data_IF_087508059108
#
_entry.id   IF_087508059108
#
_cell.length_a   1.000
_cell.length_b   1.000
_cell.length_c   1.000
_cell.angle_alpha   90.00
_cell.angle_beta   90.00
_cell.angle_gamma   90.00
#
_symmetry.space_group_name_H-M   'P 1'
#
loop_
_entity.id
_entity.type
_entity.pdbx_description
1 polymer ?
#
# COMPACT_ATOMS: atom_id res chain seq x y z
N UNK A 1 -8.91 4.88 27.83
CA UNK A 1 -7.99 5.43 27.22
C UNK A 1 -6.93 6.23 28.26
N UNK A 2 -6.02 7.02 28.05
CA UNK A 2 -5.15 7.81 28.54
C UNK A 2 -5.42 9.34 28.35
N UNK A 3 -6.08 10.15 29.27
CA UNK A 3 -6.89 11.00 29.42
C UNK A 3 -8.12 11.38 29.54
N UNK A 4 -9.08 9.91 29.74
CA UNK A 4 -10.44 9.87 29.65
C UNK A 4 -10.80 10.05 30.95
N UNK A 5 -11.84 11.24 31.43
CA UNK A 5 -12.33 11.46 32.28
C UNK A 5 -13.10 10.17 33.08
N UNK A 6 -13.32 9.16 33.93
CA UNK A 6 -13.98 8.34 34.42
C UNK A 6 -13.93 8.29 35.70
N UNK A 7 -15.06 7.40 36.48
CA UNK A 7 -15.42 7.54 37.90
C UNK A 7 -14.35 7.81 38.72
N UNK A 8 -13.41 6.98 38.33
CA UNK A 8 -12.00 7.12 39.72
C UNK A 8 -10.88 7.71 38.71
N UNK A 9 -10.83 8.73 37.69
CA UNK A 9 -10.47 9.25 37.27
C UNK A 9 -10.91 10.99 36.52
N UNK A 10 -10.92 11.44 37.79
CA UNK A 10 -11.80 13.03 37.28
C UNK A 10 -10.53 14.15 36.75
N UNK A 11 -11.37 14.92 36.00
CA UNK A 11 -10.27 15.85 35.61
C UNK A 11 -10.39 17.35 36.51
N UNK A 12 -8.97 17.93 36.67
CA UNK A 12 -8.46 18.65 37.23
C UNK A 12 -7.48 19.25 37.31
N UNK A 13 -6.77 20.32 38.48
CA UNK A 13 -5.44 20.79 38.34
C UNK A 13 -4.07 19.48 38.90
N UNK A 14 -4.65 18.81 39.21
CA UNK A 14 -3.37 17.42 39.96
C UNK A 14 -4.02 15.99 38.72
N UNK A 15 -4.69 16.03 37.70
CA UNK A 15 -5.42 14.67 37.87
C UNK A 15 -5.93 15.66 36.28
N UNK A 16 -5.23 14.51 34.97
CA UNK A 16 -6.22 15.42 33.76
C UNK A 16 -6.27 13.95 33.60
N UNK A 17 -7.18 13.21 34.34
CA UNK A 17 -8.20 11.88 33.59
C UNK A 17 -7.01 10.88 33.55
N UNK A 18 -7.49 9.34 33.32
CA UNK A 18 -6.85 8.45 33.50
C UNK A 18 -5.46 8.07 32.97
N UNK A 19 -4.45 7.38 33.60
CA UNK A 19 -2.85 7.77 33.17
C UNK A 19 -2.29 6.54 32.90
N UNK A 20 -2.94 5.11 33.02
CA UNK A 20 -2.81 4.16 32.42
C UNK A 20 -2.86 3.83 31.22
N UNK A 21 -2.05 3.18 30.80
CA UNK A 21 -2.53 2.68 29.41
C UNK A 21 -3.45 1.66 29.14
N UNK A 22 -4.32 1.65 28.00
CA UNK A 22 -5.39 0.35 28.20
C UNK A 22 -4.47 -1.19 28.04
N UNK A 23 -5.27 -1.68 29.03
CA UNK A 23 -5.26 -3.65 28.61
C UNK A 23 -5.91 -3.77 27.45
N UNK A 24 -4.66 -4.15 26.65
CA UNK A 24 -5.46 -4.73 25.34
C UNK A 24 -5.87 -6.38 25.70
N UNK A 25 -7.23 -6.32 25.73
CA UNK A 25 -7.55 -7.64 26.20
C UNK A 25 -7.55 -8.65 24.33
N UNK A 26 -7.52 -7.98 23.18
CA UNK A 26 -7.10 -8.79 22.32
C UNK A 26 -5.83 -9.68 22.22
N UNK A 27 -4.69 -8.72 22.60
CA UNK A 27 -3.36 -9.50 22.54
C UNK A 27 -3.27 -10.07 24.26
N UNK A 28 -4.14 -10.12 25.11
CA UNK A 28 -3.74 -10.93 26.02
C UNK A 28 -4.75 -12.18 26.02
N UNK A 29 -5.79 -12.34 25.45
CA UNK A 29 -6.18 -13.49 24.50
C UNK A 29 -5.63 -14.33 23.55
N UNK A 30 -4.57 -13.99 22.79
CA UNK A 30 -3.80 -14.25 21.81
C UNK A 30 -2.57 -14.62 22.54
N UNK A 31 -1.79 -14.41 23.86
CA UNK A 31 -0.73 -15.14 24.38
C UNK A 31 -1.71 -16.28 24.82
N UNK A 32 -2.00 -16.85 25.09
CA UNK A 32 -2.50 -18.17 25.99
C UNK A 32 -2.41 -18.85 24.17
N UNK A 33 -1.97 -18.53 22.93
CA UNK A 33 -1.71 -19.38 21.62
C UNK A 33 -2.86 -20.39 21.19
N UNK A 34 -3.51 -21.12 22.16
CA UNK A 34 -4.66 -22.14 22.02
C UNK A 34 -6.17 -21.38 21.98
N UNK A 35 -6.16 -19.87 22.57
CA UNK A 35 -7.58 -19.08 22.04
C UNK A 35 -7.91 -18.76 20.56
N UNK A 36 -8.89 -18.97 20.20
CA UNK A 36 -9.63 -17.88 19.08
C UNK A 36 -9.77 -16.87 19.68
N UNK A 37 -9.32 -15.60 18.73
CA UNK A 37 -9.64 -14.44 19.22
C UNK A 37 -10.38 -13.20 18.27
N UNK A 38 -11.57 -12.68 18.58
CA UNK A 38 -12.02 -12.24 17.65
C UNK A 38 -12.48 -10.45 17.83
N UNK A 39 -12.00 -9.30 17.54
CA UNK A 39 -12.03 -8.42 18.07
C UNK A 39 -12.92 -7.58 17.01
N UNK A 40 -14.09 -6.71 17.25
CA UNK A 40 -15.23 -6.42 16.54
C UNK A 40 -15.49 -5.05 16.74
N UNK A 41 -16.65 -4.36 16.15
CA UNK A 41 -17.50 -3.78 16.32
C UNK A 41 -18.71 -3.35 15.37
N UNK A 42 -20.09 -3.02 16.33
CA UNK A 42 -20.90 -2.49 15.42
C UNK A 42 -20.76 -1.91 13.89
N UNK A 43 -19.43 -1.34 13.69
CA UNK A 43 -18.53 -0.55 12.27
C UNK A 43 -18.66 -1.42 11.19
N UNK A 44 -18.50 -2.47 11.47
CA UNK A 44 -18.65 -3.32 10.38
C UNK A 44 -19.15 -4.84 10.88
N UNK A 45 -20.40 -4.63 10.96
CA UNK A 45 -21.60 -5.89 11.16
C UNK A 45 -21.08 -7.21 10.28
N UNK A 46 -21.02 -7.13 8.79
CA UNK A 46 -19.96 -8.32 8.32
C UNK A 46 -18.94 -8.95 9.20
N UNK A 47 -17.97 -8.44 9.64
CA UNK A 47 -16.75 -8.78 10.27
C UNK A 47 -17.33 -9.29 11.62
N UNK A 48 -18.05 -8.73 12.14
CA UNK A 48 -18.64 -8.83 13.53
C UNK A 48 -19.07 -10.06 13.51
N UNK A 49 -19.91 -10.32 12.71
CA UNK A 49 -20.99 -11.91 12.52
C UNK A 49 -20.16 -12.91 11.88
N UNK A 50 -19.50 -12.59 11.24
CA UNK A 50 -18.66 -14.08 10.43
C UNK A 50 -17.59 -14.12 11.43
N UNK A 51 -16.71 -13.15 12.38
CA UNK A 51 -15.87 -13.59 13.33
C UNK A 51 -16.87 -14.42 14.36
N UNK A 52 -17.28 -13.56 14.80
CA UNK A 52 -18.48 -14.94 15.92
C UNK A 52 -18.97 -16.06 15.87
N UNK A 53 -19.70 -16.16 14.26
CA UNK A 53 -19.38 -17.24 13.53
C UNK A 53 -18.31 -18.31 13.90
N UNK A 54 -17.73 -17.79 12.78
CA UNK A 54 -16.39 -18.38 13.01
C UNK A 54 -15.78 -19.30 14.30
N UNK A 55 -15.57 -18.04 15.48
CA UNK A 55 -15.07 -18.34 17.03
C UNK A 55 -16.10 -19.67 17.48
N UNK A 56 -18.05 -19.71 17.07
CA UNK A 56 -18.40 -20.31 17.54
C UNK A 56 -18.04 -22.04 17.56
N UNK A 57 -17.78 -21.90 16.14
CA UNK A 57 -17.18 -23.64 15.32
C UNK A 57 -16.56 -23.62 15.73
N UNK A 58 -15.28 -23.23 16.26
CA UNK A 58 -13.78 -23.73 17.27
C UNK A 58 -14.17 -24.34 17.69
N UNK A 59 -13.53 -25.60 17.95
CA UNK A 59 -13.66 -26.76 19.62
C UNK A 59 -12.32 -26.34 20.21
N UNK A 60 -12.89 -25.24 20.71
CA UNK A 60 -11.28 -24.69 21.77
C UNK A 60 -12.13 -22.96 22.82
N UNK A 61 -11.49 -22.29 23.31
CA UNK A 61 -11.63 -21.33 23.95
C UNK A 61 -11.71 -20.11 22.96
N UNK A 62 -12.97 -19.56 23.14
CA UNK A 62 -13.30 -18.43 21.78
C UNK A 62 -13.19 -16.70 22.95
N UNK A 63 -12.85 -15.80 22.57
CA UNK A 63 -13.06 -14.50 23.44
C UNK A 63 -13.26 -13.57 22.09
N UNK A 64 -14.65 -13.17 22.55
CA UNK A 64 -15.29 -12.03 21.56
C UNK A 64 -14.71 -10.68 22.51
N UNK A 65 -14.33 -9.96 21.61
CA UNK A 65 -14.04 -8.04 22.67
C UNK A 65 -14.74 -7.47 21.37
N UNK A 66 -16.23 -7.03 21.76
CA UNK A 66 -16.90 -6.21 21.16
C UNK A 66 -16.69 -4.91 21.87
N UNK A 67 -16.26 -4.04 20.65
CA UNK A 67 -16.54 -2.52 20.85
C UNK A 67 -18.11 -2.15 20.88
N UNK A 68 -18.49 -1.45 22.18
CA UNK A 68 -19.45 -1.39 22.14
C UNK A 68 -19.15 0.39 22.66
N UNK A 69 -20.12 1.44 22.06
CA UNK A 69 -20.24 2.63 22.55
C UNK A 69 -21.23 2.67 23.08
N UNK A 70 -21.00 3.48 24.59
CA UNK A 70 -22.40 3.72 25.29
C UNK A 70 -22.78 5.14 25.17
N UNK A 71 -23.73 5.93 24.46
CA UNK A 71 -23.94 7.03 24.18
C UNK A 71 -24.55 8.13 25.70
N UNK A 72 -24.61 7.49 26.49
CA UNK A 72 -24.96 8.25 27.99
C UNK A 72 -23.35 8.08 28.77
N UNK A 73 -22.50 7.15 28.80
CA UNK A 73 -21.50 7.14 28.78
C UNK A 73 -20.51 8.02 29.01
N UNK A 74 -20.52 7.70 27.65
CA UNK A 74 -19.26 8.76 26.33
C UNK A 74 -19.79 9.78 26.13
N UNK A 75 -21.08 10.26 26.64
CA UNK A 75 -21.48 11.48 25.87
C UNK A 75 -22.07 12.02 24.44
N UNK A 76 -22.53 10.98 24.19
CA UNK A 76 -22.44 10.81 22.69
C UNK A 76 -23.84 11.06 21.63
N UNK A 77 -24.85 11.36 20.99
CA UNK A 77 -26.19 11.32 20.61
C UNK A 77 -26.64 10.41 20.83
N UNK A 78 -27.83 9.86 20.59
CA UNK A 78 -28.41 8.89 20.87
C UNK A 78 -28.59 7.87 19.95
N UNK A 79 -28.67 8.67 18.76
CA UNK A 79 -28.55 7.79 17.08
C UNK A 79 -26.78 7.50 16.90
N UNK A 80 -26.06 8.09 17.41
CA UNK A 80 -24.86 8.23 17.01
C UNK A 80 -23.68 7.12 17.68
N UNK A 81 -24.18 6.04 18.04
CA UNK A 81 -23.14 5.08 18.46
C UNK A 81 -22.45 3.87 17.13
N UNK A 82 -23.47 3.82 15.96
CA UNK A 82 -22.45 3.21 14.58
C UNK A 82 -21.51 4.40 14.43
N UNK A 83 -21.54 5.64 14.16
CA UNK A 83 -20.86 6.38 14.06
C UNK A 83 -19.73 6.58 14.59
N UNK A 84 -19.74 6.29 15.98
CA UNK A 84 -19.10 6.47 17.21
C UNK A 84 -17.65 4.68 17.00
N UNK A 85 -18.71 3.99 17.03
CA UNK A 85 -17.56 2.73 16.57
C UNK A 85 -17.13 3.08 14.84
N UNK A 86 -17.28 3.60 13.89
CA UNK A 86 -16.78 3.83 12.78
C UNK A 86 -15.56 4.71 13.42
N UNK A 87 -15.82 5.95 13.93
CA UNK A 87 -14.36 6.39 14.46
C UNK A 87 -13.74 6.20 15.13
N UNK A 88 -13.79 5.01 15.95
CA UNK A 88 -12.95 4.39 17.17
C UNK A 88 -12.37 2.79 16.25
N UNK A 89 -12.93 2.69 15.41
CA UNK A 89 -11.92 1.97 14.17
C UNK A 89 -11.33 2.39 13.18
N UNK A 90 -11.48 3.43 12.55
CA UNK A 90 -10.96 4.09 12.11
C UNK A 90 -9.13 5.42 12.06
N UNK A 91 -9.96 5.79 13.64
CA UNK A 91 -8.91 6.44 13.78
C UNK A 91 -7.66 5.20 14.86
N UNK A 92 -8.43 4.27 15.31
CA UNK A 92 -6.76 3.06 15.26
C UNK A 92 -7.41 3.38 17.34
N UNK A 93 -7.91 3.91 17.20
CA UNK A 93 -8.72 3.49 18.93
C UNK A 93 -8.67 2.32 19.50
N UNK A 94 -10.06 1.46 18.92
CA UNK A 94 -9.89 0.36 19.07
C UNK A 94 -10.00 -0.53 17.29
N UNK A 95 -8.82 -0.99 16.81
CA UNK A 95 -8.62 -1.16 15.40
C UNK A 95 -9.13 -3.55 15.97
N UNK A 96 -10.22 -3.70 14.65
CA UNK A 96 -9.76 -4.96 14.41
C UNK A 96 -9.17 -6.46 14.47
N UNK A 97 -9.13 -7.10 14.82
CA UNK A 97 -8.18 -8.49 14.79
C UNK A 97 -9.52 -9.36 14.52
N UNK A 98 -8.75 -11.05 14.15
CA UNK A 98 -9.24 -11.96 14.63
C UNK A 98 -7.74 -12.79 14.52
N UNK A 99 -7.71 -13.81 15.18
CA UNK A 99 -6.89 -14.82 15.38
C UNK A 99 -7.39 -16.18 15.91
N UNK A 100 -7.03 -16.82 14.89
CA UNK A 100 -6.89 -18.60 14.63
C UNK A 100 -6.02 -19.10 14.86
N UNK A 101 -5.97 -19.70 15.94
CA UNK A 101 -4.72 -21.01 15.95
C UNK A 101 -4.66 -22.21 14.63
N UNK A 102 -5.83 -22.22 14.35
CA UNK A 102 -5.65 -23.09 13.26
C UNK A 102 -5.27 -22.55 11.86
N UNK A 103 -5.52 -21.58 11.33
CA UNK A 103 -4.99 -20.91 10.35
C UNK A 103 -3.09 -20.61 9.36
N UNK A 104 -2.54 -20.96 10.86
CA UNK A 104 -1.03 -21.67 10.30
C UNK A 104 -0.20 -21.69 11.38
N UNK A 105 0.84 -21.95 11.21
CA UNK A 105 1.68 -22.02 12.06
C UNK A 105 2.71 -21.07 12.64
N UNK A 106 2.68 -19.73 12.18
CA UNK A 106 3.42 -18.75 12.55
C UNK A 106 1.83 -17.62 13.06
N UNK A 107 2.45 -16.78 13.86
CA UNK A 107 1.61 -15.80 14.41
C UNK A 107 0.97 -14.79 13.22
N UNK A 108 1.76 -14.47 12.10
CA UNK A 108 1.54 -13.98 10.78
C UNK A 108 0.16 -14.70 10.40
N UNK A 109 0.36 -15.55 9.90
CA UNK A 109 -0.53 -16.67 9.40
C UNK A 109 -1.83 -16.91 10.38
N UNK A 110 -1.30 -16.60 11.51
CA UNK A 110 -2.92 -16.91 12.93
C UNK A 110 -3.93 -15.55 12.94
N UNK A 111 -3.14 -14.73 12.80
CA UNK A 111 -3.38 -12.78 12.74
C UNK A 111 -3.91 -12.33 11.56
N UNK A 112 -5.38 -12.31 11.68
CA UNK A 112 -5.95 -11.29 10.15
C UNK A 112 -6.36 -9.95 10.67
N UNK A 113 -6.12 -8.81 10.62
CA UNK A 113 -6.55 -7.62 10.47
C UNK A 113 -8.02 -7.00 9.19
N UNK A 114 -8.16 -8.24 9.09
CA UNK A 114 -9.06 -7.54 7.52
C UNK A 114 -10.53 -6.75 8.85
N UNK A 115 -11.05 -6.00 8.26
CA UNK A 115 -12.01 -4.84 7.89
C UNK A 115 -11.67 -3.97 8.79
N UNK A 116 -10.07 -3.77 8.65
CA UNK A 116 -9.86 -2.43 8.97
C UNK A 116 -8.73 -1.72 8.00
N UNK A 117 -9.49 -0.11 7.60
CA UNK A 117 -9.42 0.84 6.73
C UNK A 117 -7.96 0.72 6.74
N UNK A 118 -7.13 0.89 5.25
CA UNK A 118 -6.20 1.70 5.25
C UNK A 118 -5.15 1.12 5.72
N UNK A 119 -5.30 -0.60 5.72
CA UNK A 119 -4.16 -1.27 6.64
C UNK A 119 -2.57 -0.89 6.52
N UNK A 120 -2.17 -0.94 5.31
CA UNK A 120 -0.60 -0.20 5.12
C UNK A 120 -0.16 1.36 5.85
N UNK A 121 -1.07 1.83 6.69
CA UNK A 121 -1.08 3.61 6.82
C UNK A 121 -1.43 3.70 8.47
N UNK A 122 -0.77 4.33 8.86
CA UNK A 122 -1.45 4.73 10.59
C UNK A 122 -2.72 5.17 10.69
N UNK A 123 -3.05 5.65 9.60
CA UNK A 123 -4.65 6.33 9.40
C UNK A 123 -5.23 6.31 7.88
N UNK A 124 -6.65 5.81 8.03
CA UNK A 124 -7.11 6.69 6.50
C UNK A 124 -7.30 8.03 6.49
N UNK A 125 -7.82 8.52 5.25
CA UNK A 125 -8.01 9.95 5.07
C UNK A 125 -9.48 10.49 4.44
N UNK A 126 -10.20 11.62 4.76
CA UNK A 126 -11.57 11.62 4.66
C UNK A 126 -11.31 13.45 4.18
N UNK A 127 -12.65 12.93 3.05
CA UNK A 127 -13.18 14.52 2.61
C UNK A 127 -13.70 15.25 3.87
N UNK A 128 -13.17 16.77 4.53
CA UNK A 128 -13.60 17.36 5.40
C UNK A 128 -14.12 18.77 4.21
N UNK A 129 -15.38 18.66 4.17
CA UNK A 129 -16.59 19.47 3.89
C UNK A 129 -16.61 21.03 5.00
N UNK A 130 -16.04 21.98 4.51
CA UNK A 130 -16.48 23.47 4.99
C UNK A 130 -16.74 24.20 4.12
N UNK A 131 -17.39 25.68 4.44
CA UNK A 131 -17.87 26.38 3.85
C UNK A 131 -16.93 27.93 4.38
N UNK A 132 -16.30 28.54 3.45
CA UNK A 132 -15.35 29.73 3.56
C UNK A 132 -16.09 30.60 3.93
N UNK A 133 -15.42 31.92 4.11
CA UNK A 133 -15.78 33.11 4.81
C UNK A 133 -16.30 33.56 3.53
N UNK A 134 -16.34 33.83 2.08
CA UNK A 134 -17.29 33.88 1.02
C UNK A 134 -18.90 32.98 0.97
N UNK A 135 -19.12 32.14 2.23
CA UNK A 135 -20.15 31.10 1.67
C UNK A 135 -20.02 29.93 0.47
N UNK A 136 -18.79 29.47 0.17
CA UNK A 136 -18.68 28.79 -1.42
C UNK A 136 -18.36 27.06 -0.56
N UNK A 137 -18.32 26.47 -1.28
CA UNK A 137 -17.94 25.06 -0.19
C UNK A 137 -16.74 24.66 -0.91
N UNK A 138 -15.74 24.43 0.47
CA UNK A 138 -14.78 24.02 0.21
C UNK A 138 -14.66 22.62 1.01
N UNK A 139 -13.94 21.89 0.13
CA UNK A 139 -13.07 20.34 0.43
C UNK A 139 -11.49 20.53 1.38
N UNK A 140 -11.24 19.94 2.20
CA UNK A 140 -10.09 19.57 2.61
C UNK A 140 -9.65 17.96 2.81
N UNK A 141 -8.55 17.39 2.35
CA UNK A 141 -8.49 16.02 2.43
C UNK A 141 -7.44 15.82 4.55
N UNK A 142 -7.74 15.59 5.80
CA UNK A 142 -7.63 15.35 6.63
C UNK A 142 -7.80 13.84 6.81
N UNK A 143 -6.40 13.19 7.72
CA UNK A 143 -6.43 12.04 8.61
C UNK A 143 -7.47 12.11 9.51
N UNK A 144 -7.78 11.05 9.87
CA UNK A 144 -8.60 10.54 11.23
C UNK A 144 -7.96 10.08 12.36
N UNK A 145 -7.80 10.70 12.62
CA UNK A 145 -6.83 10.47 14.33
C UNK A 145 -7.28 10.03 15.03
N UNK A 146 -6.89 9.54 16.61
CA UNK A 146 -7.46 9.76 17.74
C UNK A 146 -7.85 10.68 17.78
N UNK A 147 -6.96 11.79 17.99
CA UNK A 147 -7.74 13.32 18.49
C UNK A 147 -9.35 13.55 17.67
N UNK A 148 -9.06 13.24 16.68
CA UNK A 148 -10.49 13.51 16.10
C UNK A 148 -11.69 12.56 16.34
N UNK A 149 -11.33 11.14 17.12
CA UNK A 149 -12.50 10.42 17.27
C UNK A 149 -12.36 11.22 19.04
N UNK A 150 -11.77 11.21 19.83
CA UNK A 150 -11.72 11.33 21.29
C UNK A 150 -12.45 12.85 21.21
N UNK A 151 -12.61 14.07 20.36
CA UNK A 151 -13.32 15.00 20.15
C UNK A 151 -14.63 14.90 19.91
N UNK A 152 -15.31 13.61 19.34
CA UNK A 152 -16.41 13.38 19.32
C UNK A 152 -17.23 13.18 20.56
N UNK A 153 -16.32 12.79 21.14
CA UNK A 153 -16.77 12.23 23.05
C UNK A 153 -17.05 13.27 23.91
N UNK A 154 -17.86 13.15 24.92
CA UNK A 154 -17.62 14.10 26.18
C UNK A 154 -16.89 13.47 27.14
N UNK A 155 -16.57 12.77 27.32
CA UNK A 155 -15.42 11.98 28.08
C UNK A 155 -13.91 12.51 27.83
N UNK A 156 -13.57 13.34 27.08
CA UNK A 156 -12.51 14.17 26.60
C UNK A 156 -12.41 15.09 26.38
N UNK A 157 -13.72 16.01 26.43
CA UNK A 157 -14.20 17.18 26.13
C UNK A 157 -12.87 18.30 26.70
N UNK A 158 -12.24 18.00 28.05
CA UNK A 158 -11.54 18.61 28.60
C UNK A 158 -10.29 19.09 27.86
N UNK A 159 -10.06 18.19 27.04
CA UNK A 159 -8.73 18.49 26.24
C UNK A 159 -9.03 18.99 24.95
N UNK A 160 -9.87 19.41 24.69
CA UNK A 160 -9.85 20.18 23.83
C UNK A 160 -10.17 21.71 23.65
N UNK A 161 -9.65 22.70 22.85
CA UNK A 161 -10.32 23.99 23.36
C UNK A 161 -10.01 24.88 22.08
N UNK A 162 -10.65 26.50 21.70
CA UNK A 162 -10.31 27.16 19.99
C UNK A 162 -9.14 27.42 19.91
N UNK A 163 -8.41 27.14 19.14
CA UNK A 163 -7.24 27.33 19.48
C UNK A 163 -6.82 29.02 19.42
N UNK A 164 -6.32 30.24 20.05
CA UNK A 164 -6.48 31.67 19.86
C UNK A 164 -5.64 31.72 18.42
N UNK A 165 -6.15 32.98 18.09
CA UNK A 165 -5.59 33.89 16.46
C UNK A 165 -3.97 33.17 16.55
N UNK A 166 -3.37 33.97 18.32
CA UNK A 166 -1.83 34.83 18.57
C UNK A 166 -1.06 33.35 18.51
N UNK A 167 -1.44 32.33 18.31
CA UNK A 167 -0.83 30.56 18.28
C UNK A 167 -1.06 30.12 17.15
N UNK A 168 -1.48 31.01 15.80
CA UNK A 168 -1.34 30.28 14.93
C UNK A 168 -0.10 29.95 14.31
N UNK A 169 1.07 30.74 14.12
CA UNK A 169 2.47 31.06 13.69
C UNK A 169 3.17 29.48 13.83
N UNK A 170 2.76 29.52 15.25
CA UNK A 170 3.41 28.00 15.85
C UNK A 170 2.50 26.81 16.03
N UNK A 171 1.11 26.55 15.54
CA UNK A 171 0.37 25.61 15.41
C UNK A 171 0.84 24.88 14.07
N UNK A 172 0.22 23.59 14.67
CA UNK A 172 0.10 22.27 13.45
C UNK A 172 -0.87 21.16 13.54
N UNK A 173 -0.83 21.13 12.00
CA UNK A 173 -1.63 19.86 12.45
C UNK A 173 -1.25 18.46 13.22
N UNK A 174 -2.05 18.17 14.30
CA UNK A 174 -1.86 17.00 14.87
C UNK A 174 -1.37 15.73 14.05
N UNK A 175 -1.49 14.99 13.25
CA UNK A 175 -0.65 14.23 12.40
C UNK A 175 0.71 14.74 11.98
N UNK A 176 0.96 15.76 11.81
CA UNK A 176 2.31 15.88 11.22
C UNK A 176 3.24 16.03 13.12
N UNK A 177 2.22 16.84 14.07
CA UNK A 177 3.16 17.07 14.98
C UNK A 177 3.46 15.92 15.61
N UNK A 178 2.94 14.80 15.70
CA UNK A 178 3.01 13.12 15.97
C UNK A 178 4.39 12.76 15.23
N UNK A 179 4.99 12.94 13.72
CA UNK A 179 5.82 12.97 13.14
C UNK A 179 6.93 13.39 13.65
N UNK A 180 7.12 14.37 14.66
CA UNK A 180 8.17 15.39 14.76
C UNK A 180 8.89 14.69 15.89
N UNK A 181 10.13 14.61 16.46
CA UNK A 181 10.97 14.08 17.52
C UNK A 181 9.68 15.23 19.01
N UNK A 182 10.61 14.32 20.07
CA UNK A 182 10.24 14.70 21.41
C UNK A 182 10.71 16.32 21.65
N UNK A 183 11.57 16.42 21.33
CA UNK A 183 12.78 18.34 21.90
C UNK A 183 11.76 18.87 20.99
N UNK A 184 11.20 18.27 19.80
CA UNK A 184 10.81 19.88 18.96
C UNK A 184 9.13 19.95 18.76
N UNK A 185 8.57 19.31 19.44
CA UNK A 185 6.98 19.24 19.66
C UNK A 185 6.85 20.16 21.34
N UNK A 186 7.71 20.37 22.13
CA UNK A 186 7.89 21.38 22.97
C UNK A 186 7.50 22.89 22.73
N UNK A 187 7.66 23.45 21.72
CA UNK A 187 7.88 24.59 20.85
C UNK A 187 6.73 24.84 19.92
N UNK A 188 5.84 23.64 19.71
CA UNK A 188 4.81 23.87 18.70
C UNK A 188 3.16 23.45 19.37
N UNK A 189 1.93 24.16 18.83
CA UNK A 189 1.07 23.73 19.26
C UNK A 189 0.44 22.54 18.70
N UNK A 190 -0.24 21.46 19.27
CA UNK A 190 -1.10 20.43 17.89
C UNK A 190 -2.47 20.51 17.62
N UNK A 191 -3.16 20.62 16.97
CA UNK A 191 -4.22 21.56 16.66
C UNK A 191 -5.10 20.19 15.88
N UNK A 192 -6.78 20.06 15.68
CA UNK A 192 -7.04 19.06 14.61
C UNK A 192 -8.19 20.56 14.05
N UNK A 193 -9.05 19.90 13.01
CA UNK A 193 -10.10 20.65 11.97
C UNK A 193 -11.71 20.14 12.88
N UNK A 194 -12.19 21.06 12.85
CA UNK A 194 -13.30 20.90 13.40
C UNK A 194 -14.21 21.55 12.44
N UNK A 195 -16.21 21.36 11.93
CA UNK A 195 -16.81 22.04 11.48
C UNK A 195 -17.80 22.31 12.42
N UNK A 196 -18.37 23.46 12.53
CA UNK A 196 -19.36 24.45 13.62
C UNK A 196 -20.36 24.21 12.69
N UNK A 197 -21.88 24.26 14.09
CA UNK A 197 -23.17 24.14 13.29
C UNK A 197 -23.19 24.97 12.43
N UNK A 198 -22.36 26.04 11.54
CA UNK A 198 -22.64 26.67 10.65
C UNK A 198 -21.85 26.15 9.48
N UNK A 199 -21.18 25.16 9.53
CA UNK A 199 -20.28 24.97 8.50
C UNK A 199 -18.88 25.26 8.83
N UNK A 200 -18.51 26.44 9.42
CA UNK A 200 -17.40 27.13 9.26
C UNK A 200 -16.62 26.19 9.86
N UNK A 201 -14.73 26.22 9.17
CA UNK A 201 -13.93 25.71 9.34
C UNK A 201 -13.34 26.56 11.06
N UNK A 202 -13.00 25.20 12.08
CA UNK A 202 -12.19 26.02 13.08
C UNK A 202 -11.19 25.11 13.85
N UNK A 203 -10.38 25.54 14.66
CA UNK A 203 -9.23 25.07 14.76
C UNK A 203 -8.85 24.42 16.18
N UNK A 204 -9.06 23.60 16.84
CA UNK A 204 -9.67 23.00 18.33
C UNK A 204 -7.74 22.47 18.69
N UNK A 205 -7.26 23.45 19.06
CA UNK A 205 -5.73 22.93 20.08
C UNK A 205 -6.32 21.64 20.79
N UNK A 206 -5.44 20.83 21.00
CA UNK A 206 -4.94 19.21 21.74
C UNK A 206 -4.32 19.28 23.12
N UNK A 207 -4.49 18.80 23.64
CA UNK A 207 -3.71 18.39 25.17
C UNK A 207 -2.86 17.30 24.86
N UNK A 208 -1.73 17.12 25.44
CA UNK A 208 -0.39 16.32 25.47
C UNK A 208 -0.53 15.28 25.28
N UNK A 209 -2.08 15.15 26.50
CA UNK A 209 -2.35 13.56 26.77
C UNK A 209 -3.15 12.88 26.15
N UNK A 210 -3.72 13.74 24.84
CA UNK A 210 -4.06 13.20 23.40
C UNK A 210 -2.75 12.97 22.48
N UNK A 211 -1.72 13.84 22.41
CA UNK A 211 -0.80 12.75 21.76
C UNK A 211 -0.14 11.81 22.44
N UNK A 212 -0.41 11.74 24.04
CA UNK A 212 0.53 10.23 24.30
C UNK A 212 -0.24 9.17 24.28
N UNK A 213 -2.01 9.60 24.02
CA UNK A 213 -2.55 8.82 23.96
C UNK A 213 -2.73 7.96 22.35
N UNK A 214 -2.23 9.06 21.22
CA UNK A 214 -2.35 8.86 19.95
C UNK A 214 -0.66 8.18 19.95
N UNK A 215 0.67 8.34 20.52
CA UNK A 215 1.52 7.50 20.12
C UNK A 215 1.65 6.04 20.54
N UNK A 216 0.86 5.89 21.68
CA UNK A 216 0.53 4.56 22.18
C UNK A 216 -0.67 3.99 20.89
N UNK A 217 -1.31 4.65 20.85
CA UNK A 217 -2.45 3.54 19.62
C UNK A 217 -1.81 3.58 18.35
N UNK A 218 -0.71 4.54 18.08
CA UNK A 218 -0.01 3.99 16.86
C UNK A 218 1.18 2.84 16.99
N UNK A 219 1.72 2.55 18.21
CA UNK A 219 2.54 1.75 18.73
C UNK A 219 1.57 0.46 18.73
N UNK A 220 0.54 0.83 19.20
CA UNK A 220 -0.14 -0.74 19.26
C UNK A 220 -0.55 -1.13 17.49
N UNK A 221 -0.44 -0.22 17.13
CA UNK A 221 -1.25 -0.35 15.41
C UNK A 221 -0.06 -1.21 15.13
N UNK A 222 1.06 -0.37 14.50
CA UNK A 222 1.96 -1.33 14.31
C UNK A 222 2.80 -2.77 15.08
N UNK A 223 2.70 -2.62 16.45
CA UNK A 223 2.87 -3.82 16.50
C UNK A 223 1.63 -5.17 15.94
N UNK A 224 0.52 -4.63 15.67
CA UNK A 224 -0.48 -5.60 15.38
C UNK A 224 0.11 -5.81 13.95
N UNK A 225 0.26 -4.69 13.06
CA UNK A 225 0.77 -5.23 11.75
C UNK A 225 1.84 -6.02 11.82
N UNK A 226 2.74 -5.89 12.39
CA UNK A 226 3.85 -6.22 12.77
C UNK A 226 3.65 -8.25 13.01
N UNK A 227 2.59 -8.30 14.00
CA UNK A 227 2.10 -9.79 14.50
C UNK A 227 1.83 -10.19 13.08
N UNK A 228 0.76 -9.41 12.56
CA UNK A 228 0.04 -10.08 11.29
C UNK A 228 1.02 -10.44 10.09
N UNK A 229 2.06 -9.66 9.75
CA UNK A 229 2.90 -9.93 8.86
C UNK A 229 2.95 -9.27 7.81
N UNK A 230 2.24 -7.98 8.23
CA UNK A 230 2.18 -6.78 7.07
C UNK A 230 3.25 -5.90 6.75
N UNK A 231 4.08 -5.60 8.27
CA UNK A 231 5.07 -5.14 7.80
C UNK A 231 6.32 -5.77 8.48
N UNK A 232 7.04 -6.14 8.50
CA UNK A 232 8.38 -6.51 8.80
C UNK A 232 8.84 -5.71 9.28
N UNK A 233 9.95 -6.65 10.89
CA UNK A 233 10.14 -5.69 11.72
C UNK A 233 11.19 -4.97 11.30
N UNK A 234 11.84 -3.85 12.13
CA UNK A 234 13.13 -3.16 11.61
C UNK A 234 14.28 -3.74 11.54
N UNK A 235 14.20 -4.96 12.85
CA UNK A 235 15.57 -5.78 12.82
C UNK A 235 16.13 -6.38 11.76
N UNK A 236 14.48 -7.22 11.15
CA UNK A 236 14.54 -7.69 10.29
C UNK A 236 15.13 -7.91 8.91
N UNK A 237 14.12 -6.30 8.60
CA UNK A 237 14.97 -5.61 7.25
C UNK A 237 16.73 -5.37 7.41
N UNK A 238 16.86 -4.81 8.82
CA UNK A 238 18.48 -4.41 8.86
C UNK A 238 19.82 -5.93 8.59
N UNK A 239 18.64 -7.27 9.34
CA UNK A 239 19.78 -8.46 9.07
C UNK A 239 19.85 -8.68 7.70
N UNK A 240 18.33 -8.84 7.06
CA UNK A 240 18.49 -9.22 5.25
C UNK A 240 19.51 -8.20 4.77
N UNK A 241 19.12 -6.97 4.62
CA UNK A 241 20.11 -5.44 3.77
C UNK A 241 21.35 -6.14 4.68
N UNK A 242 22.40 -6.65 5.79
CA UNK A 242 23.26 -6.44 5.90
C UNK A 242 24.08 -7.58 5.32
N UNK A 243 22.98 -8.68 5.05
CA UNK A 243 23.30 -9.95 4.55
C UNK A 243 23.78 -9.53 2.64
N UNK A 244 21.98 -8.80 2.21
CA UNK A 244 23.09 -8.68 0.81
C UNK A 244 24.02 -7.61 0.71
N UNK A 245 24.09 -6.83 1.57
CA UNK A 245 25.21 -5.77 1.39
C UNK A 245 27.02 -6.74 1.23
N UNK A 246 26.81 -7.46 2.34
CA UNK A 246 27.72 -8.26 2.55
C UNK A 246 28.23 -9.25 1.36
N UNK A 247 27.04 -9.68 0.92
CA UNK A 247 27.06 -11.08 -0.37
C UNK A 247 27.35 -9.92 -2.26
N UNK A 248 26.78 -8.98 -1.62
CA UNK A 248 27.70 -8.09 -3.15
C UNK A 248 28.79 -7.00 -3.00
N UNK A 249 29.22 -6.95 -1.69
CA UNK A 249 30.94 -6.55 -1.57
C UNK A 249 31.55 -7.39 -1.81
N UNK A 250 31.29 -8.67 -1.15
CA UNK A 250 31.83 -10.01 -2.08
C UNK A 250 31.72 -10.39 -3.15
N UNK A 251 30.54 -10.31 -4.05
CA UNK A 251 30.78 -10.29 -5.50
C UNK A 251 31.36 -9.49 -6.20
N UNK A 252 31.22 -8.25 -5.55
CA UNK A 252 32.35 -6.90 -6.12
C UNK A 252 34.35 -6.88 -5.85
N UNK A 253 34.03 -7.72 -4.94
CA UNK A 253 35.82 -8.06 -4.42
C UNK A 253 36.26 -9.32 -5.63
N UNK A 254 35.25 -10.32 -5.67
CA UNK A 254 35.94 -11.42 -6.89
C UNK A 254 36.06 -10.62 -8.06
N UNK A 255 34.92 -10.11 -8.32
CA UNK A 255 34.96 -9.40 -9.88
C UNK A 255 36.07 -8.49 -10.31
N UNK A 256 36.13 -7.66 -8.83
CA UNK A 256 37.68 -6.86 -8.97
C UNK A 256 38.96 -8.32 -9.37
N UNK A 257 39.08 -8.84 -8.35
CA UNK A 257 40.26 -9.68 -8.83
C UNK A 257 40.16 -10.43 -10.20
N UNK A 258 39.24 -10.45 -10.46
CA UNK A 258 39.01 -11.33 -11.61
C UNK A 258 39.87 -10.24 -12.85
N UNK A 259 39.00 -8.97 -12.57
CA UNK A 259 39.88 -8.25 -13.64
C UNK A 259 41.05 -7.70 -13.24
N UNK A 260 41.54 -7.52 -12.06
CA UNK A 260 42.92 -7.56 -12.03
C UNK A 260 43.63 -9.00 -12.59
N UNK A 261 43.48 -10.13 -12.21
CA UNK A 261 44.09 -11.10 -12.54
C UNK A 261 43.66 -11.21 -14.29
N UNK A 262 42.84 -10.60 -15.13
CA UNK A 262 42.55 -10.59 -16.39
C UNK A 262 43.84 -9.63 -17.10
N UNK A 263 43.58 -8.68 -16.30
CA UNK A 263 44.49 -7.97 -16.62
C UNK A 263 46.35 -7.84 -16.52
N UNK A 264 46.64 -8.37 -15.56
CA UNK A 264 47.90 -9.01 -15.38
C UNK A 264 48.57 -9.65 -16.20
N UNK A 265 47.36 -10.94 -16.41
CA UNK A 265 47.76 -12.06 -17.70
C UNK A 265 47.82 -10.83 -19.09
N UNK A 266 46.85 -10.24 -19.02
CA UNK A 266 47.02 -9.31 -20.48
C UNK A 266 48.13 -8.85 -20.34
N UNK A 267 48.87 -7.66 -19.34
CA UNK A 267 49.88 -7.12 -19.19
C UNK A 267 51.11 -8.01 -19.92
N UNK A 268 50.88 -9.32 -19.14
CA UNK A 268 52.20 -10.01 -19.82
C UNK A 268 52.20 -10.48 -20.72
N UNK A 269 51.25 -10.88 -21.81
CA UNK A 269 51.32 -11.78 -23.01
C UNK A 269 51.29 -10.42 -24.06
N UNK A 270 50.57 -9.08 -23.90
CA UNK A 270 50.57 -7.72 -24.62
C UNK A 270 52.01 -7.51 -25.20
N UNK A 271 53.48 -7.27 -24.72
CA UNK A 271 54.32 -7.70 -25.01
C UNK A 271 54.73 -8.63 -26.17
N UNK A 272 54.33 -9.71 -25.89
CA UNK A 272 54.86 -10.86 -26.72
C UNK A 272 53.95 -11.07 -28.32
N UNK A 273 52.84 -10.68 -27.77
CA UNK A 273 52.25 -10.62 -28.77
C UNK A 273 52.01 -9.15 -29.35
N UNK A 274 52.92 -7.91 -29.30
CA UNK A 274 53.01 -7.23 -30.08
C UNK A 274 54.48 -6.84 -30.66
N UNK A 275 55.20 -7.57 -29.97
CA UNK A 275 56.55 -8.32 -30.54
C UNK A 275 56.38 -9.28 -31.92
N UNK A 276 55.43 -10.17 -31.84
CA UNK A 276 55.24 -11.17 -32.96
C UNK A 276 54.84 -10.03 -34.05
N UNK A 277 53.40 -9.47 -33.79
CA UNK A 277 53.12 -8.36 -35.20
C UNK A 277 53.56 -7.57 -35.01
N UNK A 278 54.99 -6.98 -34.91
CA UNK A 278 55.72 -5.92 -35.35
C UNK A 278 57.16 -6.95 -36.05
N UNK A 279 57.22 -8.42 -35.55
CA UNK A 279 58.25 -8.76 -36.60
C UNK A 279 57.72 -9.38 -37.79
N UNK A 280 56.30 -9.84 -38.11
CA UNK A 280 55.72 -10.14 -39.13
C UNK A 280 55.45 -9.32 -39.91
N UNK A 281 54.99 -7.99 -39.43
CA UNK A 281 54.54 -6.52 -40.09
C UNK A 281 56.22 -6.15 -40.81
N UNK A 282 57.45 -6.54 -40.24
CA UNK A 282 58.63 -6.40 -40.61
C UNK A 282 59.50 -6.87 -41.48
N UNK A 283 58.59 -8.32 -41.67
CA UNK A 283 59.03 -9.19 -42.69
C UNK A 283 58.12 -9.05 -43.72
N UNK A 284 57.08 -8.86 -43.67
CA UNK A 284 56.05 -7.65 -45.22
C UNK A 284 56.95 -6.93 -45.77
N UNK A 285 57.92 -6.49 -45.09
CA UNK A 285 58.33 -5.06 -45.19
C UNK A 285 60.17 -5.55 -45.74
N UNK A 286 60.43 -6.70 -45.49
CA UNK A 286 62.28 -6.67 -46.22
C UNK A 286 62.92 -6.83 -45.21
N UNK A 287 62.81 -7.21 -43.79
CA UNK A 287 64.08 -7.37 -43.17
C UNK A 287 65.05 -8.63 -42.78
N UNK A 288 66.11 -8.69 -42.97
CA UNK A 288 67.02 -10.07 -43.11
C UNK A 288 67.40 -10.86 -41.41
N UNK A 289 67.94 -11.91 -41.68
CA UNK A 289 68.46 -13.39 -40.71
C UNK A 289 68.16 -12.87 -39.10
N UNK A 290 69.01 -11.97 -38.85
CA UNK A 290 69.21 -11.18 -37.80
C UNK A 290 67.62 -11.61 -36.85
N UNK A 291 66.23 -11.17 -37.26
CA UNK A 291 65.30 -11.32 -36.94
C UNK A 291 64.45 -12.56 -36.60
N UNK A 292 64.74 -13.41 -37.36
CA UNK A 292 64.64 -14.86 -37.13
C UNK A 292 64.98 -15.87 -35.98
N UNK A 293 66.04 -15.38 -35.66
CA UNK A 293 67.24 -15.47 -34.10
C UNK A 293 66.14 -15.57 -33.27
N UNK A 294 65.69 -13.44 -33.26
CA UNK A 294 64.64 -13.36 -32.27
C UNK A 294 63.48 -13.95 -32.40
N UNK A 295 62.71 -14.26 -33.36
CA UNK A 295 61.73 -14.66 -33.32
C UNK A 295 61.59 -16.28 -32.40
N UNK A 296 62.97 -17.05 -32.84
CA UNK A 296 62.98 -18.47 -32.49
C UNK A 296 63.52 -18.48 -30.94
N UNK A 297 64.29 -17.49 -30.15
CA UNK A 297 64.41 -17.39 -28.77
C UNK A 297 62.90 -17.31 -27.89
N UNK A 298 61.98 -17.03 -28.19
CA UNK A 298 60.67 -16.04 -27.45
C UNK A 298 59.94 -18.07 -27.41
N UNK A 299 59.33 -18.49 -26.55
CA UNK A 299 59.07 -19.14 -25.80
C UNK A 299 57.70 -19.94 -26.51
N UNK A 300 57.32 -20.88 -27.42
CA UNK A 300 56.44 -21.05 -28.24
C UNK A 300 55.58 -21.23 -27.42
N UNK A 301 54.17 -20.37 -27.75
CA UNK A 301 52.95 -20.63 -27.17
C UNK A 301 51.65 -21.54 -28.39
N UNK A 302 51.66 -22.22 -27.73
CA UNK A 302 50.54 -23.16 -28.56
C UNK A 302 49.68 -22.36 -29.28
N UNK A 303 49.30 -22.43 -30.58
CA UNK A 303 47.94 -21.78 -31.13
C UNK A 303 47.00 -22.23 -30.94
N UNK A 304 45.92 -21.48 -30.71
CA UNK A 304 44.43 -21.92 -30.49
C UNK A 304 44.20 -22.59 -31.94
N UNK A 305 43.87 -23.84 -31.21
CA UNK A 305 42.91 -24.60 -32.67
C UNK A 305 42.31 -23.82 -33.37
N UNK A 306 42.53 -23.78 -34.63
CA UNK A 306 41.03 -22.89 -35.91
C UNK A 306 40.83 -24.07 -36.44
N UNK A 307 39.39 -24.75 -36.57
CA UNK A 307 38.65 -25.52 -37.83
C UNK A 307 37.83 -24.44 -37.72
N UNK A 308 37.85 -23.80 -39.44
CA UNK A 308 36.97 -23.41 -40.34
C UNK A 308 37.51 -23.64 -41.19
N UNK A 309 36.24 -23.91 -42.08
CA UNK A 309 36.24 -24.29 -44.16
C UNK A 309 34.03 -24.50 -44.00
N UNK A 310 33.85 -23.52 -45.11
CA UNK A 310 34.46 -22.95 -46.07
C UNK A 310 33.08 -21.48 -46.24
N UNK A 311 33.44 -20.58 -47.67
CA UNK A 311 32.99 -19.66 -48.36
C UNK A 311 31.96 -19.84 -49.22
N UNK A 312 31.56 -18.59 -49.88
CA UNK A 312 31.41 -17.24 -49.88
C UNK A 312 30.01 -16.60 -49.95
N UNK A 313 29.70 -15.58 -49.50
CA UNK A 313 29.06 -13.87 -49.34
C UNK A 313 27.57 -14.15 -49.56
N UNK A 314 27.69 -13.42 -47.51
CA UNK A 314 26.72 -12.09 -48.10
C UNK A 314 26.38 -11.52 -46.55
N UNK A 315 27.10 -10.42 -46.05
CA UNK A 315 27.18 -9.61 -44.81
C UNK A 315 25.76 -9.73 -44.17
N UNK A 316 25.88 -10.25 -42.78
CA UNK A 316 25.01 -9.70 -41.93
C UNK A 316 25.49 -8.93 -40.41
N UNK A 317 25.08 -7.83 -40.29
CA UNK A 317 24.44 -7.25 -38.63
C UNK A 317 25.02 -7.87 -37.36
N UNK A 318 25.41 -6.72 -36.75
CA UNK A 318 25.89 -6.72 -35.23
C UNK A 318 24.73 -7.34 -34.32
N UNK A 319 25.32 -7.52 -33.44
CA UNK A 319 24.61 -8.18 -32.16
C UNK A 319 25.68 -8.60 -31.10
N UNK A 320 25.72 -7.34 -30.11
CA UNK A 320 25.18 -7.37 -28.66
C UNK A 320 26.14 -7.57 -27.75
N UNK A 321 26.69 -6.06 -27.20
CA UNK A 321 27.45 -6.79 -25.94
C UNK A 321 26.21 -6.69 -24.99
N UNK A 322 26.17 -7.83 -24.18
CA UNK A 322 25.87 -7.73 -22.50
C UNK A 322 26.76 -7.21 -21.57
N UNK A 323 26.54 -6.31 -21.11
CA UNK A 323 26.90 -5.18 -19.88
C UNK A 323 26.59 -5.94 -18.76
N UNK A 324 27.93 -5.45 -17.58
CA UNK A 324 27.41 -5.61 -16.36
C UNK A 324 27.03 -4.96 -15.63
N UNK A 325 26.79 -4.73 -14.71
CA UNK A 325 25.50 -3.84 -13.95
C UNK A 325 26.46 -2.94 -12.98
N UNK A 326 26.71 -1.46 -13.10
CA UNK A 326 27.77 -0.92 -12.15
C UNK A 326 26.51 -0.06 -11.02
N UNK A 327 27.47 0.45 -9.76
CA UNK A 327 26.74 0.63 -8.28
C UNK A 327 25.45 2.04 -8.42
N UNK A 328 24.56 1.82 -7.48
CA UNK A 328 23.76 2.96 -6.97
C UNK A 328 24.55 3.66 -5.67
N UNK A 329 25.09 5.00 -6.40
CA UNK A 329 24.97 5.84 -5.11
C UNK A 329 24.01 6.49 -5.23
N UNK A 330 23.56 7.15 -4.45
CA UNK A 330 22.09 8.08 -3.86
C UNK A 330 22.03 9.28 -4.36
N UNK A 331 20.79 9.47 -4.65
CA UNK A 331 20.16 10.92 -5.29
C UNK A 331 18.68 11.14 -5.33
N UNK A 332 18.69 11.71 -4.19
CA UNK A 332 17.54 12.53 -3.90
C UNK A 332 16.25 12.54 -4.87
N UNK A 333 15.03 12.90 -4.02
CA UNK A 333 13.39 12.19 -4.77
C UNK A 333 13.51 13.75 -5.44
N UNK A 334 12.60 13.39 -7.13
CA UNK A 334 12.05 14.55 -7.30
C UNK A 334 11.46 13.73 -8.35
N UNK A 335 10.10 14.14 -8.51
CA UNK A 335 8.77 13.95 -9.34
C UNK A 335 8.73 13.38 -10.51
N UNK A 336 8.08 12.06 -10.72
CA UNK A 336 7.94 11.63 -12.24
C UNK A 336 6.32 11.16 -11.75
N UNK A 337 5.24 11.85 -12.40
CA UNK A 337 4.89 12.33 -13.72
C UNK A 337 5.18 11.30 -15.26
N UNK A 338 4.43 10.36 -15.13
CA UNK A 338 3.75 9.86 -17.05
C UNK A 338 4.96 9.89 -17.58
N UNK A 339 4.71 8.67 -18.20
CA UNK A 339 5.30 7.77 -19.40
C UNK A 339 4.38 7.25 -20.53
N UNK A 340 4.54 7.39 -21.82
CA UNK A 340 4.60 8.69 -22.70
C UNK A 340 2.99 8.36 -24.00
N UNK A 341 2.97 9.02 -24.93
CA UNK A 341 1.99 9.25 -25.80
C UNK A 341 2.65 8.70 -26.79
N UNK A 342 1.29 7.60 -27.43
CA UNK A 342 1.80 7.64 -28.41
C UNK A 342 0.97 8.71 -29.79
N UNK A 343 1.89 8.67 -30.42
CA UNK A 343 1.47 9.97 -31.77
C UNK A 343 0.26 10.28 -31.95
N UNK A 344 0.08 11.66 -32.18
CA UNK A 344 -1.28 12.13 -32.68
C UNK A 344 -1.34 12.02 -34.21
N UNK A 345 -1.74 11.80 -34.83
CA UNK A 345 -2.62 12.26 -36.48
C UNK A 345 -3.72 13.06 -36.27
N UNK A 346 -3.69 14.59 -36.95
CA UNK A 346 -4.66 15.54 -37.21
C UNK A 346 -5.86 15.19 -36.82
N UNK A 347 -6.83 15.87 -36.35
CA UNK A 347 -8.49 16.06 -36.72
C UNK A 347 -8.50 16.71 -37.55
N UNK A 348 -9.74 16.00 -38.25
CA UNK A 348 -10.73 16.50 -39.00
C UNK A 348 -11.81 17.12 -38.20
N UNK A 349 -12.35 18.42 -38.87
CA UNK A 349 -13.70 18.76 -38.36
C UNK A 349 -14.83 17.89 -38.02
N UNK A 350 -15.93 18.31 -37.85
CA UNK A 350 -17.36 17.72 -37.24
C UNK A 350 -18.06 16.78 -38.31
N UNK A 351 -18.31 15.78 -38.39
CA UNK A 351 -18.82 15.21 -38.89
C UNK A 351 -19.65 13.83 -37.76
N UNK A 352 -21.06 13.29 -37.69
CA UNK A 352 -21.40 12.42 -37.27
C UNK A 352 -21.47 10.80 -37.39
N UNK A 353 -21.50 10.34 -36.17
CA UNK A 353 -22.10 8.33 -35.68
C UNK A 353 -20.78 7.50 -36.26
N UNK A 354 -19.73 7.12 -35.39
CA UNK A 354 -19.97 5.71 -35.02
C UNK A 354 -19.10 5.47 -33.87
N UNK A 355 -19.92 4.92 -32.90
CA UNK A 355 -19.40 4.53 -31.52
C UNK A 355 -19.12 3.23 -31.15
N UNK A 356 -17.51 4.29 -30.44
CA UNK A 356 -16.41 3.19 -29.52
C UNK A 356 -17.46 2.18 -28.52
N UNK A 357 -18.40 0.73 -28.42
CA UNK A 357 -18.74 0.45 -27.86
C UNK A 357 -18.10 -0.36 -26.80
N UNK A 358 -17.88 0.04 -25.72
CA UNK A 358 -17.12 -0.53 -24.37
C UNK A 358 -18.00 -2.20 -23.94
N UNK A 359 -17.34 -3.03 -24.04
CA UNK A 359 -17.88 -4.15 -24.11
C UNK A 359 -18.00 -4.57 -22.54
N UNK A 360 -19.25 -5.19 -21.96
CA UNK A 360 -19.51 -5.77 -20.38
C UNK A 360 -18.41 -6.47 -20.68
N UNK A 361 -17.98 -6.60 -19.10
CA UNK A 361 -17.26 -7.51 -18.81
C UNK A 361 -17.09 -7.43 -16.96
N UNK A 362 -15.90 -8.37 -16.31
CA UNK A 362 -16.20 -8.61 -14.95
C UNK A 362 -14.48 -8.60 -14.41
N UNK A 363 -14.33 -8.65 -13.69
CA UNK A 363 -12.57 -8.81 -13.14
C UNK A 363 -12.99 -10.31 -12.27
N UNK A 364 -13.17 -11.68 -13.15
CA UNK A 364 -13.22 -12.23 -12.25
C UNK A 364 -12.45 -13.00 -11.64
N UNK A 365 -11.02 -12.05 -11.23
CA UNK A 365 -9.73 -12.81 -10.15
C UNK A 365 -9.80 -12.02 -9.31
N UNK A 366 -10.50 -10.63 -8.90
CA UNK A 366 -11.46 -10.05 -7.49
C UNK A 366 -12.73 -10.78 -7.36
N UNK A 367 -13.17 -11.98 -8.29
CA UNK A 367 -15.07 -12.01 -7.33
C UNK A 367 -14.19 -12.86 -6.14
N UNK A 368 -15.87 -12.39 -4.85
CA UNK A 368 -15.47 -12.89 -4.00
C UNK A 368 -17.21 -13.71 -3.90
N UNK A 369 -17.64 -14.08 -4.76
CA UNK A 369 -18.07 -15.24 -5.40
C UNK A 369 -19.60 -15.46 -3.97
N UNK A 370 -20.02 -13.90 -4.14
CA UNK A 370 -20.95 -13.45 -3.05
C UNK A 370 -22.65 -13.87 -3.50
N UNK A 371 -22.97 -14.53 -4.87
CA UNK A 371 -23.85 -14.96 -5.46
C UNK A 371 -25.08 -13.72 -6.08
N UNK A 372 -24.59 -12.23 -5.33
CA UNK A 372 -25.41 -11.50 -6.07
C UNK A 372 -25.92 -10.89 -7.50
N UNK A 373 -24.68 -11.06 -8.25
CA UNK A 373 -25.11 -11.13 -9.69
C UNK A 373 -25.70 -12.28 -10.24
N UNK A 374 -25.36 -13.51 -9.81
CA UNK A 374 -26.21 -15.24 -10.29
C UNK A 374 -27.81 -15.29 -9.71
N UNK A 375 -27.51 -14.35 -8.41
CA UNK A 375 -29.24 -14.66 -7.74
C UNK A 375 -29.79 -13.48 -8.68
N UNK A 376 -29.64 -12.47 -9.17
CA UNK A 376 -30.33 -11.39 -10.14
C UNK A 376 -30.64 -12.11 -11.51
N UNK A 377 -29.56 -12.99 -12.03
CA UNK A 377 -30.03 -13.52 -13.78
C UNK A 377 -28.92 -14.64 -13.88
N UNK A 378 -29.35 -15.78 -13.93
CA UNK A 378 -28.46 -16.98 -13.60
C UNK A 378 -28.28 -17.40 -14.83
N UNK A 379 -28.65 -16.76 -16.04
CA UNK A 379 -28.52 -16.99 -17.65
C UNK A 379 -27.41 -16.19 -17.99
N UNK A 380 -27.54 -14.82 -17.41
CA UNK A 380 -26.29 -14.02 -17.71
C UNK A 380 -25.21 -14.06 -16.99
N UNK A 381 -25.19 -14.31 -16.01
CA UNK A 381 -24.13 -14.58 -15.06
C UNK A 381 -23.77 -15.96 -14.41
N UNK A 382 -22.64 -16.43 -14.53
CA UNK A 382 -22.08 -18.05 -14.20
C UNK A 382 -20.81 -17.96 -13.42
N UNK A 383 -20.67 -18.80 -12.40
CA UNK A 383 -19.48 -19.16 -12.34
C UNK A 383 -18.47 -19.98 -12.99
N UNK A 384 -17.37 -20.02 -13.57
CA UNK A 384 -16.41 -20.57 -14.21
C UNK A 384 -15.57 -21.84 -13.19
N UNK A 385 -14.76 -22.59 -13.51
CA UNK A 385 -13.91 -23.38 -13.05
C UNK A 385 -13.75 -23.01 -11.57
N UNK A 386 -12.47 -21.73 -11.23
CA UNK A 386 -12.44 -21.39 -10.09
C UNK A 386 -13.38 -20.85 -9.22
N UNK A 387 -15.07 -21.10 -9.36
CA UNK A 387 -15.73 -20.30 -8.63
C UNK A 387 -15.62 -19.16 -8.51
N UNK A 388 -15.51 -18.11 -9.90
CA UNK A 388 -15.12 -16.71 -10.24
C UNK A 388 -16.67 -16.13 -10.92
N UNK A 389 -17.17 -15.27 -10.51
CA UNK A 389 -18.18 -14.67 -11.60
C UNK A 389 -17.63 -14.41 -12.87
N UNK A 390 -18.46 -14.53 -13.92
CA UNK A 390 -18.23 -14.71 -15.52
C UNK A 390 -19.29 -14.24 -15.99
N UNK A 391 -19.75 -13.40 -17.91
CA UNK A 391 -20.68 -13.39 -17.83
C UNK A 391 -20.60 -14.16 -19.29
N UNK A 392 -21.80 -15.02 -18.95
CA UNK A 392 -22.30 -16.44 -19.62
C UNK A 392 -23.06 -15.76 -20.75
N UNK A 393 -23.80 -14.47 -21.09
CA UNK A 393 -24.21 -14.43 -21.80
C UNK A 393 -25.29 -12.85 -21.65
N UNK A 394 -24.57 -11.79 -22.30
CA UNK A 394 -24.92 -10.15 -22.56
C UNK A 394 -26.11 -10.38 -22.72
N UNK A 395 -26.83 -10.92 -24.00
CA UNK A 395 -27.83 -11.07 -24.54
C UNK A 395 -28.78 -11.65 -23.67
N UNK A 396 -28.91 -12.69 -22.81
CA UNK A 396 -29.97 -12.92 -21.43
C UNK A 396 -30.73 -12.26 -20.66
N UNK A 397 -30.45 -11.20 -20.82
CA UNK A 397 -31.14 -10.27 -20.13
C UNK A 397 -31.03 -8.30 -20.33
N UNK A 398 -31.39 -7.60 -19.32
CA UNK A 398 -31.49 -6.05 -19.59
C UNK A 398 -30.61 -5.71 -19.33
N UNK A 399 -30.08 -4.30 -20.13
CA UNK A 399 -28.75 -3.42 -19.33
C UNK A 399 -29.49 -3.37 -18.05
N UNK A 400 -30.01 -2.82 -17.33
CA UNK A 400 -30.68 -2.25 -16.43
C UNK A 400 -30.05 -3.93 -15.10
N UNK A 401 -30.30 -4.90 -15.60
CA UNK A 401 -29.86 -5.85 -14.69
C UNK A 401 -28.39 -5.91 -14.48
N UNK A 402 -27.55 -5.63 -15.85
CA UNK A 402 -26.01 -5.44 -15.97
C UNK A 402 -25.68 -4.41 -14.49
N UNK A 403 -26.22 -3.28 -15.01
CA UNK A 403 -25.91 -1.90 -13.64
C UNK A 403 -26.60 -2.27 -12.34
N UNK A 404 -27.34 -2.94 -12.24
CA UNK A 404 -28.04 -3.91 -11.21
C UNK A 404 -27.23 -4.76 -10.38
N UNK A 405 -26.38 -5.89 -11.13
CA UNK A 405 -25.19 -6.63 -10.84
C UNK A 405 -24.30 -5.67 -10.16
N UNK A 406 -24.07 -4.81 -10.89
CA UNK A 406 -22.06 -3.91 -10.75
C UNK A 406 -22.96 -3.10 -9.77
N UNK A 407 -24.41 -2.39 -9.37
CA UNK A 407 -24.38 -1.72 -7.85
C UNK A 407 -24.25 -2.87 -6.77
N UNK A 408 -24.79 -4.04 -6.94
CA UNK A 408 -24.93 -4.88 -5.63
C UNK A 408 -23.44 -5.64 -5.60
N UNK A 409 -22.92 -5.79 -6.49
CA UNK A 409 -21.52 -6.87 -6.14
C UNK A 409 -20.22 -5.36 -5.15
N UNK A 410 -20.29 -6.44 -3.83
CA UNK A 410 -19.60 -6.19 -3.16
C UNK A 410 -18.62 -5.81 -3.35
N UNK A 411 -17.63 -6.39 -4.10
CA UNK A 411 -16.44 -5.39 -4.59
C UNK A 411 -16.00 -4.66 -5.63
N UNK A 412 -17.62 -4.05 -6.45
CA UNK A 412 -17.71 -3.38 -7.70
C UNK A 412 -16.81 -3.68 -9.16
N UNK A 413 -16.32 -5.28 -9.19
CA UNK A 413 -15.95 -6.08 -10.19
C UNK A 413 -16.41 -6.12 -11.30
N UNK A 414 -17.95 -5.38 -11.65
CA UNK A 414 -18.84 -5.56 -12.71
C UNK A 414 -18.73 -4.40 -13.47
N UNK A 415 -18.70 -4.55 -15.15
CA UNK A 415 -18.10 -3.49 -15.59
C UNK A 415 -19.44 -3.38 -16.62
N UNK A 416 -20.28 -2.47 -16.63
CA UNK A 416 -21.82 -2.82 -17.54
C UNK A 416 -21.25 -2.36 -18.86
N UNK A 417 -20.23 -1.55 -19.22
CA UNK A 417 -20.21 -1.20 -20.71
C UNK A 417 -21.10 -0.34 -21.49
N UNK A 418 -21.15 -0.26 -22.46
CA UNK A 418 -22.14 0.15 -23.45
C UNK A 418 -23.30 -0.72 -23.67
N UNK A 419 -24.65 0.01 -23.54
CA UNK A 419 -25.88 -1.05 -23.89
C UNK A 419 -26.31 -1.71 -25.08
N UNK A 420 -26.19 -2.90 -25.47
CA UNK A 420 -26.20 -3.70 -26.51
C UNK A 420 -27.87 -3.69 -27.12
N UNK A 421 -28.52 -3.44 -26.12
CA UNK A 421 -30.06 -2.95 -26.80
C UNK A 421 -30.69 -1.62 -26.36
N UNK A 422 -30.48 -0.84 -27.53
CA UNK A 422 -30.82 0.70 -27.86
C UNK A 422 -32.56 0.64 -27.46
N UNK A 423 -33.36 0.05 -27.41
CA UNK A 423 -34.56 -0.20 -27.00
C UNK A 423 -34.86 -0.17 -25.53
N UNK A 424 -34.04 -0.33 -24.48
CA UNK A 424 -34.80 -0.82 -23.46
C UNK A 424 -35.43 0.86 -22.68
N UNK A 425 -36.58 0.34 -21.79
CA UNK A 425 -36.82 1.34 -20.98
C UNK A 425 -35.91 2.58 -20.22
N UNK A 426 -36.36 3.54 -19.87
CA UNK A 426 -35.66 4.19 -19.05
C UNK A 426 -34.00 4.59 -19.76
N UNK A 427 -33.21 3.96 -20.66
CA UNK A 427 -31.72 3.61 -20.84
C UNK A 427 -30.81 4.76 -20.68
N UNK A 428 -31.01 6.10 -20.99
CA UNK A 428 -30.70 7.19 -20.39
C UNK A 428 -30.13 7.48 -18.69
N UNK A 429 -31.15 6.81 -18.15
CA UNK A 429 -31.14 6.91 -16.65
C UNK A 429 -30.07 5.29 -16.07
N UNK A 430 -30.30 4.56 -16.62
CA UNK A 430 -29.56 3.14 -16.60
C UNK A 430 -28.01 3.59 -17.07
N UNK A 431 -27.68 4.13 -18.38
CA UNK A 431 -26.37 4.26 -18.81
C UNK A 431 -25.41 5.77 -17.81
N UNK A 432 -26.31 6.48 -17.21
CA UNK A 432 -25.96 7.17 -16.29
C UNK A 432 -25.35 6.92 -14.78
N UNK A 433 -25.56 5.62 -14.60
CA UNK A 433 -25.69 4.97 -13.37
C UNK A 433 -24.49 3.68 -13.72
N UNK A 434 -24.74 3.48 -14.88
CA UNK A 434 -23.55 2.77 -15.21
C UNK A 434 -21.94 3.26 -15.21
N UNK A 435 -22.29 4.94 -15.41
CA UNK A 435 -20.84 5.84 -15.79
C UNK A 435 -20.12 5.21 -14.55
N UNK A 436 -20.72 5.00 -13.20
CA UNK A 436 -19.37 5.17 -12.46
C UNK A 436 -18.52 4.07 -12.09
N UNK A 437 -19.08 2.90 -12.93
CA UNK A 437 -18.50 1.41 -13.28
C UNK A 437 -17.96 1.03 -14.49
N UNK A 438 -18.06 1.82 -15.44
CA UNK A 438 -17.73 1.43 -16.93
C UNK A 438 -16.05 2.34 -16.76
#
# INVERSE_FOLDING_TARGET
>A
FTGQVADMSAFGKAQHGKTETRKELGLIGIAHRGTFVHQSSQAAASHLIAGVLKGMHKRRPALFNIYTPCPVEHGLADDWAQDAARFALESRAFPFLTYDPDAGSSFADCLSLEGNPAIESDWPTYDLLYLDDEGSEQKMEVPLTIADWAATEARFKQHFSELPKDLYEVSMPFDQYLKLPVEDREQKTPFIFAVNKKRRLRRLKVSKEMAFLAEERQQHWHQLRELAGVIVSDTARNTVSGEIEAEFEGKMNALRAEYEGKMAQLKKEYPQQIARRLAEGLMRHGGGSALNELLASLPAVEAPSGNGASAPAAAPAAVAVVEAPAPLAAATATAVAEAPAATAVAAPAAEEDESLALEAYIDSARCTSCNECTNLNKKMFAYNAAKQAEIKDVHAGTFQQLVLAAERCPVSIIHPGTPVNPKEKDLEKWVKRAARFN
#
